data_IF_011163227965
#
_entry.id   IF_011163227965
#
_cell.length_a   1.000
_cell.length_b   1.000
_cell.length_c   1.000
_cell.angle_alpha   90.00
_cell.angle_beta   90.00
_cell.angle_gamma   90.00
#
_symmetry.space_group_name_H-M   'P 1'
#
loop_
_entity.id
_entity.type
_entity.pdbx_description
1 polymer ?
#
# COMPACT_ATOMS: atom_id res chain seq x y z
N UNK A 1 40.13 -17.34 35.36
CA UNK A 1 39.44 -17.91 36.62
C UNK A 1 40.09 -17.42 37.88
N UNK A 2 39.61 -16.88 38.54
CA UNK A 2 38.28 -17.73 39.38
C UNK A 2 37.58 -17.33 39.74
N UNK A 3 35.73 -18.11 39.56
CA UNK A 3 35.23 -18.72 40.16
C UNK A 3 34.03 -18.00 40.71
N UNK A 4 32.71 -17.96 40.41
CA UNK A 4 31.61 -18.63 41.24
C UNK A 4 30.94 -18.29 42.07
N UNK A 5 29.78 -17.75 42.61
CA UNK A 5 28.85 -18.19 43.41
C UNK A 5 27.39 -18.20 42.71
N UNK A 6 26.41 -19.32 43.19
CA UNK A 6 25.27 -19.72 42.38
C UNK A 6 24.36 -19.12 43.64
N UNK A 7 22.89 -18.76 43.03
CA UNK A 7 22.14 -18.40 44.11
C UNK A 7 21.11 -19.51 43.17
N UNK A 8 20.67 -20.63 44.07
CA UNK A 8 19.58 -21.55 44.01
C UNK A 8 18.29 -20.85 44.17
N UNK A 9 16.57 -21.39 43.16
CA UNK A 9 15.65 -21.65 43.82
C UNK A 9 14.71 -21.33 44.76
N UNK A 10 13.78 -20.93 44.71
CA UNK A 10 12.43 -21.13 45.15
C UNK A 10 10.89 -21.31 44.41
N UNK A 11 10.39 -22.90 44.39
CA UNK A 11 9.36 -23.23 44.14
C UNK A 11 7.98 -23.04 44.80
N UNK A 12 6.63 -23.40 43.90
CA UNK A 12 5.68 -24.06 44.48
C UNK A 12 4.29 -22.92 44.60
N UNK A 13 4.04 -23.78 43.47
CA UNK A 13 2.61 -24.46 43.27
C UNK A 13 0.95 -23.69 43.52
N UNK A 14 0.38 -23.70 42.89
CA UNK A 14 -1.20 -24.07 43.33
C UNK A 14 -1.69 -24.89 42.52
N UNK A 15 -2.08 -26.07 43.51
CA UNK A 15 -2.97 -27.26 42.97
C UNK A 15 -4.50 -26.33 43.08
N UNK A 16 -5.32 -27.14 42.68
CA UNK A 16 -6.80 -27.67 42.72
C UNK A 16 -7.72 -27.33 41.27
N UNK A 17 -7.95 -28.47 40.83
CA UNK A 17 -9.15 -29.50 41.11
C UNK A 17 -10.41 -29.73 40.72
N UNK A 18 -10.92 -30.02 39.63
CA UNK A 18 -12.75 -29.75 39.07
C UNK A 18 -12.75 -30.49 38.14
N UNK A 19 -12.57 -31.70 38.37
CA UNK A 19 -13.81 -32.49 36.93
C UNK A 19 -15.06 -32.75 37.13
N UNK A 20 -15.75 -32.43 36.21
CA UNK A 20 -17.21 -32.80 35.73
C UNK A 20 -17.12 -33.44 33.84
N UNK A 21 -17.66 -34.38 33.85
CA UNK A 21 -18.03 -35.37 32.77
C UNK A 21 -19.23 -34.57 32.08
N UNK A 22 -19.84 -34.56 30.94
CA UNK A 22 -21.23 -34.79 30.44
C UNK A 22 -20.96 -34.90 29.18
N UNK A 23 -21.80 -36.24 29.18
CA UNK A 23 -21.74 -36.82 27.64
C UNK A 23 -23.01 -36.10 26.70
N UNK A 24 -22.21 -36.24 25.18
CA UNK A 24 -23.67 -36.24 24.37
C UNK A 24 -24.23 -34.98 23.47
N UNK A 25 -23.53 -33.92 22.86
CA UNK A 25 -24.78 -33.48 21.76
C UNK A 25 -24.15 -33.61 19.94
N UNK A 26 -24.88 -34.53 19.33
CA UNK A 26 -24.47 -34.59 17.68
C UNK A 26 -23.65 -33.25 17.26
N UNK A 27 -23.07 -34.38 16.59
CA UNK A 27 -21.81 -33.75 15.19
C UNK A 27 -23.22 -33.39 14.56
N UNK A 28 -23.45 -31.98 13.74
CA UNK A 28 -24.19 -31.05 12.72
C UNK A 28 -22.93 -30.78 11.95
N UNK A 29 -22.85 -31.29 10.68
CA UNK A 29 -21.60 -30.53 9.35
C UNK A 29 -21.97 -29.09 9.23
N UNK A 30 -20.98 -28.09 10.38
CA UNK A 30 -21.20 -27.10 10.13
C UNK A 30 -21.40 -26.36 8.86
N UNK A 31 -21.72 -26.34 7.57
CA UNK A 31 -21.33 -26.05 6.13
C UNK A 31 -20.67 -24.91 6.61
N UNK A 32 -19.62 -24.34 6.35
CA UNK A 32 -18.71 -23.05 6.16
C UNK A 32 -19.38 -22.13 5.42
N UNK A 33 -19.93 -21.08 6.14
CA UNK A 33 -20.37 -20.41 5.32
C UNK A 33 -19.34 -19.71 4.33
N UNK A 34 -19.33 -19.60 3.49
CA UNK A 34 -18.11 -18.85 2.20
C UNK A 34 -18.14 -17.63 3.15
N UNK A 35 -16.90 -16.56 3.42
CA UNK A 35 -16.73 -15.61 3.85
C UNK A 35 -16.67 -14.93 2.84
N UNK A 36 -18.29 -14.36 2.41
CA UNK A 36 -18.33 -12.75 2.18
C UNK A 36 -17.30 -12.23 2.47
N UNK A 37 -15.74 -11.95 1.44
CA UNK A 37 -15.06 -10.81 1.56
C UNK A 37 -15.73 -10.09 1.51
N UNK A 38 -16.04 -9.16 2.84
CA UNK A 38 -16.71 -7.85 2.69
C UNK A 38 -15.54 -6.96 1.95
N UNK A 39 -15.77 -6.68 0.81
CA UNK A 39 -15.27 -5.25 0.04
C UNK A 39 -15.34 -4.55 1.36
N UNK A 40 -14.66 -3.45 1.57
CA UNK A 40 -15.00 -2.48 2.23
C UNK A 40 -15.72 -1.31 1.54
N UNK A 41 -16.88 -1.00 2.00
CA UNK A 41 -17.36 0.20 1.20
C UNK A 41 -16.59 1.33 0.68
N UNK A 42 -15.93 1.39 -0.51
CA UNK A 42 -15.52 2.91 -0.56
C UNK A 42 -16.44 4.04 -0.46
N UNK A 43 -15.89 4.81 0.36
CA UNK A 43 -16.43 5.69 0.88
C UNK A 43 -17.60 6.51 -0.09
N UNK A 44 -18.33 6.80 0.50
CA UNK A 44 -19.67 6.16 -0.51
C UNK A 44 -19.42 7.99 -1.21
N UNK A 45 -19.14 8.29 -1.99
CA UNK A 45 -19.17 10.02 -2.68
C UNK A 45 -18.10 10.39 -3.39
N UNK A 46 -16.93 9.61 -3.17
CA UNK A 46 -16.06 9.89 -3.87
C UNK A 46 -15.89 9.10 -5.82
N UNK A 47 -15.03 9.81 -6.23
CA UNK A 47 -15.27 8.68 -7.85
C UNK A 47 -13.99 7.80 -7.68
N UNK A 48 -14.17 6.70 -8.24
CA UNK A 48 -13.46 5.07 -8.23
C UNK A 48 -11.93 5.61 -9.07
N UNK A 49 -10.88 4.94 -8.33
CA UNK A 49 -9.84 5.15 -8.81
C UNK A 49 -10.19 4.27 -10.56
N UNK A 50 -10.93 3.54 -10.53
CA UNK A 50 -11.05 2.65 -12.03
C UNK A 50 -11.65 3.45 -13.07
N UNK A 51 -12.17 4.70 -12.50
CA UNK A 51 -12.98 6.16 -13.77
C UNK A 51 -11.18 6.52 -14.35
N UNK A 52 -9.64 6.25 -14.27
CA UNK A 52 -8.81 6.38 -14.77
C UNK A 52 -8.58 5.43 -16.46
N UNK A 53 -9.52 4.21 -16.18
CA UNK A 53 -9.01 3.43 -17.66
C UNK A 53 -9.47 3.93 -18.63
N UNK A 54 -10.16 4.83 -19.43
CA UNK A 54 -9.60 5.64 -20.76
C UNK A 54 -8.51 6.46 -20.79
N UNK A 55 -7.78 6.87 -19.70
CA UNK A 55 -6.42 7.55 -19.74
C UNK A 55 -5.10 6.97 -19.83
N UNK A 56 -5.32 5.12 -20.01
CA UNK A 56 -4.25 4.46 -19.78
C UNK A 56 -3.79 4.44 -21.72
N UNK A 57 -2.62 4.57 -21.65
CA UNK A 57 -1.39 5.06 -22.39
C UNK A 57 -1.30 6.12 -22.95
N UNK A 58 -1.74 7.47 -22.00
CA UNK A 58 -1.59 8.70 -22.47
C UNK A 58 -0.95 9.15 -21.19
N UNK A 59 -0.09 10.15 -21.60
CA UNK A 59 0.87 11.40 -20.31
C UNK A 59 -0.64 12.03 -19.31
N UNK A 60 -0.49 12.60 -18.47
CA UNK A 60 -1.00 13.15 -17.46
C UNK A 60 -1.37 14.22 -17.80
N UNK A 61 -0.70 15.21 -19.18
CA UNK A 61 -1.12 16.13 -19.64
C UNK A 61 -1.93 16.46 -20.98
N UNK A 62 -2.21 14.78 -21.02
CA UNK A 62 -2.78 14.69 -22.46
C UNK A 62 -4.41 14.87 -21.94
N UNK A 63 -4.58 16.30 -22.61
CA UNK A 63 -6.13 16.31 -22.32
C UNK A 63 -7.25 15.98 -21.36
N UNK A 64 -6.53 15.72 -20.24
CA UNK A 64 -7.08 15.69 -18.81
C UNK A 64 -6.02 15.53 -18.16
N UNK A 65 -5.98 16.40 -17.45
CA UNK A 65 -4.34 16.10 -15.86
C UNK A 65 -4.98 15.42 -15.05
N UNK A 66 -4.74 14.03 -14.81
CA UNK A 66 -5.19 13.02 -13.97
C UNK A 66 -4.46 13.43 -12.24
N UNK A 67 -3.43 14.18 -12.71
CA UNK A 67 -2.65 13.96 -11.33
C UNK A 67 -2.80 15.18 -10.72
N UNK A 68 -3.85 16.27 -11.46
CA UNK A 68 -4.05 17.29 -10.81
C UNK A 68 -5.92 17.59 -10.58
N UNK A 69 -6.49 16.64 -11.29
CA UNK A 69 -8.13 16.61 -11.42
C UNK A 69 -8.25 15.04 -11.38
N UNK A 70 -9.69 14.88 -11.30
CA UNK A 70 -10.47 13.55 -10.83
C UNK A 70 -10.04 12.99 -9.43
N UNK A 71 -10.66 12.13 -9.90
CA UNK A 71 -10.27 10.60 -8.31
C UNK A 71 -8.89 10.51 -8.38
N UNK A 72 -8.14 10.50 -8.84
CA UNK A 72 -6.72 10.20 -8.39
C UNK A 72 -5.99 11.47 -7.77
N UNK A 73 -6.19 12.78 -8.01
CA UNK A 73 -5.90 13.85 -7.41
C UNK A 73 -6.51 14.01 -6.27
N UNK A 74 -7.64 13.79 -6.43
CA UNK A 74 -8.72 14.17 -4.90
C UNK A 74 -7.57 13.10 -3.67
N UNK A 75 -7.38 11.69 -4.67
CA UNK A 75 -7.27 10.53 -3.39
C UNK A 75 -5.40 11.03 -3.35
N UNK A 76 -4.81 11.52 -3.65
CA UNK A 76 -3.44 11.96 -3.90
C UNK A 76 -3.09 12.91 -2.92
N UNK A 77 -4.04 14.02 -2.86
CA UNK A 77 -4.22 15.12 -1.74
C UNK A 77 -4.03 15.07 -0.58
N UNK A 78 -5.26 14.16 -0.16
CA UNK A 78 -5.86 13.59 0.88
C UNK A 78 -4.72 12.55 1.44
N UNK A 79 -4.30 11.56 0.56
CA UNK A 79 -3.11 10.98 0.80
C UNK A 79 -1.95 11.47 1.63
N UNK A 80 -1.47 12.28 1.03
CA UNK A 80 -0.09 12.93 0.94
C UNK A 80 0.05 14.51 1.49
N UNK A 81 -1.03 15.32 1.66
CA UNK A 81 -1.46 16.06 2.05
C UNK A 81 -0.10 16.90 1.38
N UNK A 82 -0.31 18.64 1.76
CA UNK A 82 -0.31 18.87 1.06
C UNK A 82 1.33 19.74 0.04
N UNK A 83 2.86 19.43 1.27
CA UNK A 83 3.55 19.16 0.99
C UNK A 83 4.09 18.19 -0.12
N UNK A 84 3.47 16.98 0.42
CA UNK A 84 4.10 15.56 -0.23
C UNK A 84 3.45 15.50 -1.67
N UNK A 85 2.12 16.09 -2.14
CA UNK A 85 1.57 16.34 -3.05
C UNK A 85 2.13 17.58 -3.85
N UNK A 86 2.92 18.40 -3.69
CA UNK A 86 3.69 19.68 -4.42
C UNK A 86 4.27 18.77 -4.68
N UNK A 87 5.34 17.84 -3.42
CA UNK A 87 6.60 17.48 -4.26
C UNK A 87 6.43 16.12 -5.28
N UNK A 88 5.50 15.49 -5.30
CA UNK A 88 5.01 14.29 -6.16
C UNK A 88 4.76 15.28 -7.68
N UNK A 89 4.20 16.32 -7.26
CA UNK A 89 3.91 16.86 -8.54
C UNK A 89 4.64 17.86 -9.64
N UNK A 90 5.98 17.90 -8.92
CA UNK A 90 7.06 18.47 -8.90
C UNK A 90 7.88 17.47 -9.81
N UNK A 91 8.15 16.08 -9.09
CA UNK A 91 8.82 14.69 -9.38
C UNK A 91 8.02 14.42 -10.31
N UNK A 92 7.06 14.78 -10.99
CA UNK A 92 6.31 13.92 -12.35
C UNK A 92 6.20 14.75 -13.82
N UNK A 93 7.02 16.05 -13.38
CA UNK A 93 7.17 16.96 -14.62
C UNK A 93 8.18 16.29 -15.59
N UNK A 94 8.60 14.97 -15.31
CA UNK A 94 9.27 13.85 -16.45
C UNK A 94 8.84 12.98 -15.79
N UNK A 95 7.21 12.55 -16.07
CA UNK A 95 6.56 11.63 -16.14
C UNK A 95 6.25 10.65 -17.71
N UNK A 96 6.19 9.59 -17.52
CA UNK A 96 5.61 8.48 -18.08
C UNK A 96 4.19 8.41 -18.81
N UNK A 97 3.51 7.41 -20.16
CA UNK A 97 1.86 7.56 -20.03
C UNK A 97 1.85 6.75 -18.59
N UNK A 98 0.50 6.81 -18.13
CA UNK A 98 -0.36 5.67 -17.22
C UNK A 98 -0.35 4.80 -18.29
N UNK A 99 0.63 3.23 -17.38
CA UNK A 99 0.96 1.96 -18.21
C UNK A 99 0.11 1.17 -17.06
N UNK A 100 0.19 0.35 -17.60
CA UNK A 100 -0.62 -1.08 -17.02
C UNK A 100 0.60 -2.44 -17.04
N UNK A 101 0.26 -3.30 -15.76
CA UNK A 101 0.64 -4.60 -15.67
C UNK A 101 0.65 -5.27 -14.87
N UNK A 102 -0.19 -6.43 -14.78
CA UNK A 102 -0.10 -7.61 -14.64
C UNK A 102 -1.43 -6.69 -13.78
N UNK A 103 -2.61 -6.12 -14.43
CA UNK A 103 -3.86 -5.77 -13.21
C UNK A 103 -3.60 -4.38 -12.57
N UNK A 104 -2.60 -3.76 -12.19
CA UNK A 104 -2.14 -2.66 -11.23
C UNK A 104 -1.74 -1.57 -12.80
N UNK A 105 -2.30 -0.61 -12.51
CA UNK A 105 -2.28 0.78 -13.13
C UNK A 105 -1.31 1.51 -12.52
N UNK A 106 0.14 2.03 -13.32
CA UNK A 106 1.27 2.94 -12.64
C UNK A 106 1.72 4.23 -13.83
N UNK A 107 2.08 4.98 -13.01
CA UNK A 107 3.11 6.21 -13.82
C UNK A 107 4.46 6.00 -12.47
N UNK A 108 5.80 6.19 -13.52
CA UNK A 108 7.03 7.07 -13.02
C UNK A 108 7.52 8.40 -13.68
N UNK A 109 7.70 8.97 -12.84
CA UNK A 109 8.81 10.30 -13.49
C UNK A 109 9.57 10.70 -12.41
N UNK A 110 10.67 11.54 -12.83
CA UNK A 110 11.51 12.11 -12.29
C UNK A 110 11.28 13.70 -12.50
N UNK A 111 11.75 14.70 -11.41
CA UNK A 111 11.95 16.64 -11.47
C UNK A 111 12.83 16.36 -12.48
N UNK A 112 12.72 17.26 -13.77
CA UNK A 112 13.81 17.58 -14.96
C UNK A 112 15.21 17.40 -14.24
N UNK A 113 16.03 17.19 -14.70
CA UNK A 113 17.54 17.17 -14.71
C UNK A 113 17.98 15.83 -12.96
N UNK A 114 16.98 15.42 -12.52
CA UNK A 114 17.01 14.79 -11.36
C UNK A 114 16.57 13.75 -10.41
N UNK A 115 16.67 12.59 -11.72
CA UNK A 115 16.52 11.68 -11.91
C UNK A 115 16.98 10.19 -11.17
N UNK A 116 17.41 11.05 -9.47
CA UNK A 116 18.30 10.02 -8.61
C UNK A 116 17.49 10.71 -7.31
N UNK A 117 17.55 12.23 -6.95
CA UNK A 117 17.01 12.86 -5.91
C UNK A 117 15.59 13.31 -5.88
N UNK A 118 14.94 13.26 -6.93
CA UNK A 118 13.25 13.62 -6.85
C UNK A 118 12.78 12.63 -7.89
N UNK A 119 12.43 11.48 -7.32
CA UNK A 119 11.76 10.93 -8.14
C UNK A 119 10.10 10.30 -7.50
N UNK A 120 9.16 9.97 -8.42
CA UNK A 120 8.16 9.25 -7.99
C UNK A 120 7.83 8.17 -8.52
N UNK A 121 7.07 7.31 -8.05
CA UNK A 121 6.02 6.28 -8.55
C UNK A 121 4.81 5.77 -8.28
N UNK A 122 3.54 5.97 -8.84
CA UNK A 122 2.17 5.76 -8.45
C UNK A 122 1.83 4.40 -8.86
N UNK A 123 1.15 3.38 -7.85
CA UNK A 123 0.52 2.17 -8.42
C UNK A 123 -1.14 2.07 -7.92
N UNK A 124 -1.49 1.71 -8.41
CA UNK A 124 -3.70 1.53 -8.80
C UNK A 124 -3.69 0.50 -8.75
N UNK A 125 -4.03 -0.16 -7.80
CA UNK A 125 -5.65 -1.36 -8.09
C UNK A 125 -6.59 -0.56 -8.07
N UNK A 126 -7.20 -0.67 -9.37
CA UNK A 126 -8.38 -0.54 -9.85
C UNK A 126 -9.20 -1.22 -9.49
N UNK A 127 -9.23 -2.71 -9.08
CA UNK A 127 -10.29 -3.68 -8.43
C UNK A 127 -10.14 -3.47 -6.99
N UNK A 128 -9.59 -3.25 -6.62
CA UNK A 128 -9.64 -2.75 -4.84
C UNK A 128 -9.70 -1.39 -4.39
N UNK A 129 -9.50 -0.61 -5.06
CA UNK A 129 -10.07 1.03 -5.06
C UNK A 129 -8.82 1.40 -4.03
N UNK A 130 -7.58 0.64 -4.15
CA UNK A 130 -6.43 1.60 -3.66
C UNK A 130 -5.16 1.33 -4.26
N UNK A 131 -4.16 2.51 -3.88
CA UNK A 131 -3.15 3.33 -4.79
C UNK A 131 -2.15 3.06 -3.65
N UNK A 132 -0.87 2.60 -4.02
CA UNK A 132 0.21 2.92 -3.51
C UNK A 132 1.50 4.14 -4.00
N UNK A 133 2.00 4.96 -3.41
CA UNK A 133 2.91 5.83 -4.19
C UNK A 133 4.18 5.92 -3.37
N UNK A 134 5.16 5.73 -3.85
CA UNK A 134 6.47 5.83 -3.74
C UNK A 134 7.17 7.40 -4.30
N UNK A 135 7.66 8.09 -3.16
CA UNK A 135 8.00 9.68 -3.11
C UNK A 135 9.53 9.94 -2.68
N UNK A 136 10.46 10.23 -3.62
CA UNK A 136 11.71 10.48 -3.20
C UNK A 136 11.86 12.06 -3.42
N UNK A 137 11.77 12.69 -2.06
CA UNK A 137 12.23 14.08 -2.21
C UNK A 137 13.34 14.61 -1.47
N UNK A 138 14.23 15.14 -1.90
CA UNK A 138 15.32 16.01 -0.99
C UNK A 138 16.38 14.64 -0.81
N UNK A 139 16.37 13.39 -1.57
CA UNK A 139 17.21 12.40 -1.75
C UNK A 139 16.68 11.43 -0.60
N UNK A 140 15.66 11.38 0.02
CA UNK A 140 14.59 10.65 1.26
C UNK A 140 13.35 9.96 0.16
N UNK A 141 13.68 8.49 0.70
CA UNK A 141 12.19 8.09 -0.05
C UNK A 141 11.23 7.96 1.00
N UNK A 142 9.68 8.12 0.83
CA UNK A 142 8.82 7.67 1.59
C UNK A 142 7.98 6.81 0.68
N UNK A 143 7.14 6.21 1.72
CA UNK A 143 6.24 5.05 0.66
C UNK A 143 4.62 5.36 1.99
N UNK A 144 3.75 5.59 0.68
CA UNK A 144 2.33 6.17 0.94
C UNK A 144 1.13 4.93 0.50
N UNK A 145 0.09 4.67 1.11
CA UNK A 145 -0.86 3.94 0.60
C UNK A 145 -2.06 4.05 1.38
N UNK A 146 -3.34 4.18 0.42
CA UNK A 146 -4.64 4.66 0.26
C UNK A 146 -5.34 3.38 -0.35
N UNK A 147 -6.41 2.55 0.56
CA UNK A 147 -6.27 2.69 2.34
C UNK A 147 -5.44 1.97 3.09
N UNK A 148 -4.95 2.54 3.97
CA UNK A 148 -3.19 2.54 4.85
C UNK A 148 -3.21 1.00 5.01
N UNK A 149 -1.96 0.84 4.51
CA UNK A 149 -2.13 -0.88 4.69
C UNK A 149 -2.43 -1.65 3.64
N UNK A 150 -2.99 -1.15 2.62
CA UNK A 150 -3.23 -1.86 1.49
C UNK A 150 -2.28 -2.53 0.58
N UNK A 151 -2.42 -3.72 -0.08
CA UNK A 151 -0.93 -4.35 -0.66
C UNK A 151 -1.34 -4.25 -1.97
N UNK A 152 -1.04 -3.03 -2.87
CA UNK A 152 -0.38 -2.76 -4.12
C UNK A 152 0.79 -3.29 -4.61
N UNK A 153 0.80 -4.72 -5.39
CA UNK A 153 2.35 -5.22 -5.56
C UNK A 153 3.05 -3.79 -6.58
N UNK A 154 4.37 -3.77 -6.79
CA UNK A 154 5.08 -2.86 -7.58
C UNK A 154 4.96 -3.64 -8.91
N UNK A 155 4.92 -2.76 -9.78
CA UNK A 155 5.22 -3.71 -11.27
C UNK A 155 6.67 -3.23 -11.73
N UNK A 156 6.96 -4.55 -12.30
CA UNK A 156 8.52 -4.37 -13.26
C UNK A 156 8.94 -3.44 -13.00
N UNK A 157 8.05 -2.28 -13.87
CA UNK A 157 9.29 -0.95 -14.09
C UNK A 157 9.55 -0.10 -13.37
N UNK A 158 8.62 -0.15 -11.94
CA UNK A 158 8.60 0.49 -10.65
C UNK A 158 9.48 -0.18 -9.92
N UNK A 159 9.62 -1.44 -9.53
CA UNK A 159 10.82 -2.38 -8.95
C UNK A 159 12.04 -2.17 -9.64
N UNK A 160 12.59 -2.23 -10.63
CA UNK A 160 13.91 -1.11 -11.13
C UNK A 160 14.42 -0.01 -10.59
N UNK A 161 13.08 0.67 -11.12
CA UNK A 161 13.30 2.71 -10.42
C UNK A 161 13.49 2.34 -9.34
N UNK A 162 12.77 1.99 -8.33
CA UNK A 162 13.24 1.84 -6.98
C UNK A 162 14.50 0.77 -6.67
N UNK A 163 15.29 -0.20 -7.69
CA UNK A 163 16.69 -0.92 -7.13
C UNK A 163 17.41 0.34 -7.77
N UNK A 164 17.48 0.86 -8.76
CA UNK A 164 18.25 1.95 -9.18
C UNK A 164 18.31 2.97 -8.24
N UNK A 165 17.34 3.31 -7.53
CA UNK A 165 17.06 4.11 -6.41
C UNK A 165 17.98 4.18 -5.05
N UNK A 166 18.06 2.61 -5.45
CA UNK A 166 18.85 1.81 -3.56
C UNK A 166 17.97 1.67 -2.70
N UNK A 167 16.16 1.34 -3.61
CA UNK A 167 15.41 0.68 -2.80
C UNK A 167 15.00 -0.08 -3.11
N UNK A 168 15.03 -1.39 -2.65
CA UNK A 168 15.27 -2.96 -2.74
C UNK A 168 15.11 -4.22 -1.87
#
# INVERSE_FOLDING_TARGET
MPSLIRRTSVAAVVLASGAVLSLAACSGPQAARPAATAAQPSSAGQEALASLRPWLGTYHHDGHDYLRQGALAARLQALLGPEHYAALLANMQVAGPLSQEGGVWFVTGNRPHQGGSEQAAIAIDPQRDALRVWLRHRGRAQEFTDPQGAVVPWPQDVRTLLQNAGEG
#
